data_IF_913346277591
#
_entry.id   IF_913346277591
#
_cell.length_a   1.000
_cell.length_b   1.000
_cell.length_c   1.000
_cell.angle_alpha   90.00
_cell.angle_beta   90.00
_cell.angle_gamma   90.00
#
_symmetry.space_group_name_H-M   'P 1'
#
loop_
_entity.id
_entity.type
_entity.pdbx_description
1 polymer ?
#
# COMPACT_ATOMS: atom_id res chain seq x y z
N UNK A 1 -27.27 19.19 15.47
CA UNK A 1 -27.04 19.39 14.07
C UNK A 1 -28.07 18.26 13.23
N UNK A 2 -28.36 18.87 12.38
CA UNK A 2 -29.11 17.52 11.31
C UNK A 2 -27.75 17.36 9.73
N UNK A 3 -27.87 15.75 10.56
CA UNK A 3 -26.60 15.10 9.50
C UNK A 3 -27.19 14.96 8.02
N UNK A 4 -26.98 15.16 6.84
CA UNK A 4 -27.36 14.65 5.98
C UNK A 4 -26.34 14.00 5.38
N UNK A 5 -26.54 12.97 4.96
CA UNK A 5 -25.80 11.91 4.12
C UNK A 5 -25.78 12.33 2.09
N UNK A 6 -24.21 12.85 2.22
CA UNK A 6 -24.07 13.48 0.71
C UNK A 6 -23.11 12.98 -0.04
N UNK A 7 -22.60 12.11 0.46
CA UNK A 7 -22.14 10.55 -0.14
C UNK A 7 -22.13 9.11 -0.53
N UNK A 8 -22.21 8.83 -1.67
CA UNK A 8 -22.19 6.93 -1.50
C UNK A 8 -21.06 6.24 -0.66
N UNK A 9 -21.16 5.45 0.03
CA UNK A 9 -20.33 4.62 0.71
C UNK A 9 -19.47 3.71 0.25
N UNK A 10 -20.78 2.66 -0.36
CA UNK A 10 -20.80 1.07 -0.58
C UNK A 10 -20.91 0.88 -1.60
N UNK A 11 -20.31 -0.09 -2.45
CA UNK A 11 -20.65 -0.52 -3.98
C UNK A 11 -22.27 -0.95 -4.16
N UNK A 12 -22.73 -1.83 -3.14
CA UNK A 12 -24.43 -1.57 -3.10
C UNK A 12 -25.41 -0.31 -3.67
N UNK A 13 -24.60 0.43 -2.65
CA UNK A 13 -25.42 2.32 -2.27
C UNK A 13 -25.34 2.81 -4.30
N UNK A 14 -24.08 2.71 -4.75
CA UNK A 14 -23.67 3.13 -6.36
C UNK A 14 -24.64 2.11 -7.53
N UNK A 15 -24.88 0.92 -7.00
CA UNK A 15 -25.98 0.05 -7.85
C UNK A 15 -27.02 0.35 -7.72
N UNK A 16 -27.90 1.01 -6.75
CA UNK A 16 -28.94 1.84 -6.94
C UNK A 16 -28.99 3.25 -7.48
N UNK A 17 -28.07 3.26 -8.03
CA UNK A 17 -28.70 4.58 -8.94
C UNK A 17 -29.63 4.56 -9.61
N UNK A 18 -30.22 5.70 -9.80
CA UNK A 18 -31.19 5.29 -11.01
C UNK A 18 -30.86 6.31 -12.20
N UNK A 19 -31.25 5.36 -13.47
CA UNK A 19 -30.33 5.65 -14.42
C UNK A 19 -31.98 6.13 -15.38
N UNK A 20 -33.21 5.66 -15.05
CA UNK A 20 -34.43 5.50 -16.16
C UNK A 20 -35.48 5.13 -15.47
N UNK A 21 -36.57 5.43 -15.95
CA UNK A 21 -37.94 5.32 -15.97
C UNK A 21 -38.44 5.34 -17.05
N UNK A 22 -39.14 4.21 -16.85
CA UNK A 22 -39.67 3.57 -17.92
C UNK A 22 -41.37 4.28 -18.53
N UNK A 23 -41.89 4.30 -19.51
CA UNK A 23 -43.39 4.19 -19.76
C UNK A 23 -44.35 3.43 -19.00
N UNK A 24 -43.57 2.34 -18.94
CA UNK A 24 -44.75 1.20 -17.68
C UNK A 24 -44.53 1.83 -16.56
N UNK A 25 -43.89 2.39 -15.83
CA UNK A 25 -43.11 2.87 -14.47
C UNK A 25 -41.97 1.92 -14.16
N UNK A 26 -41.18 1.13 -14.53
CA UNK A 26 -40.47 0.32 -14.55
C UNK A 26 -38.98 0.87 -14.19
N UNK A 27 -37.83 0.84 -13.47
CA UNK A 27 -37.25 1.79 -12.87
C UNK A 27 -36.19 0.84 -13.77
N UNK A 28 -34.79 1.38 -14.20
CA UNK A 28 -33.42 0.63 -14.43
C UNK A 28 -32.85 1.67 -13.12
N UNK A 29 -31.85 0.93 -12.76
CA UNK A 29 -30.54 1.49 -12.26
C UNK A 29 -29.36 0.81 -12.78
N UNK A 30 -28.06 1.60 -11.95
CA UNK A 30 -26.65 1.44 -12.46
C UNK A 30 -26.85 -0.46 -12.65
N UNK A 31 -26.97 -1.24 -11.36
CA UNK A 31 -26.63 -2.57 -11.45
C UNK A 31 -27.54 -3.32 -12.65
N UNK A 32 -28.13 -2.72 -13.14
CA UNK A 32 -29.06 -3.48 -14.12
C UNK A 32 -28.09 -3.52 -15.72
N UNK A 33 -27.26 -2.67 -15.17
CA UNK A 33 -26.35 -2.54 -16.59
C UNK A 33 -25.07 -2.78 -16.69
N UNK A 34 -24.52 -2.79 -15.69
CA UNK A 34 -23.08 -2.76 -15.23
C UNK A 34 -22.72 -3.29 -13.65
N UNK A 35 -21.38 -3.79 -13.66
CA UNK A 35 -21.05 -4.71 -12.47
C UNK A 35 -20.52 -3.63 -11.62
N UNK A 36 -20.98 -3.42 -10.43
CA UNK A 36 -19.97 -2.66 -9.56
C UNK A 36 -19.66 -3.00 -8.37
N UNK A 37 -18.34 -2.57 -8.67
CA UNK A 37 -17.38 -3.66 -7.38
C UNK A 37 -16.00 -2.67 -6.94
N UNK A 38 -16.07 -3.06 -5.36
CA UNK A 38 -14.58 -2.24 -5.11
C UNK A 38 -13.46 -2.94 -5.58
N UNK A 39 -12.85 -2.29 -6.78
CA UNK A 39 -11.67 -3.22 -7.57
C UNK A 39 -10.30 -2.20 -7.35
N UNK A 40 -9.53 -2.49 -7.42
CA UNK A 40 -7.94 -2.25 -8.13
C UNK A 40 -8.34 -1.23 -8.99
N UNK A 41 -7.86 0.04 -8.45
CA UNK A 41 -7.50 1.42 -9.64
C UNK A 41 -6.79 1.29 -10.97
N UNK A 42 -5.92 -0.03 -11.14
CA UNK A 42 -4.82 0.16 -11.87
C UNK A 42 -4.73 -1.46 -12.54
N UNK A 43 -4.96 -2.28 -13.14
CA UNK A 43 -4.66 -3.38 -13.62
C UNK A 43 -4.04 -4.01 -14.97
N UNK A 44 -2.82 -2.80 -15.07
CA UNK A 44 -2.09 -2.87 -16.01
C UNK A 44 -0.88 -3.48 -15.81
N UNK A 45 -0.19 -3.63 -14.69
CA UNK A 45 1.21 -3.68 -13.79
C UNK A 45 0.64 -5.10 -12.56
N UNK A 46 1.02 -5.99 -12.66
CA UNK A 46 1.33 -6.77 -11.68
C UNK A 46 2.57 -7.14 -11.05
N UNK A 47 2.71 -6.55 -9.67
CA UNK A 47 3.59 -6.87 -8.66
C UNK A 47 4.36 -8.37 -7.99
N UNK A 48 5.24 -8.67 -8.35
CA UNK A 48 5.55 -10.15 -7.44
C UNK A 48 6.96 -10.36 -7.13
N UNK A 49 6.89 -10.77 -6.19
CA UNK A 49 8.44 -11.13 -5.09
C UNK A 49 8.61 -12.58 -5.40
N UNK A 50 9.81 -12.55 -5.87
CA UNK A 50 9.99 -14.51 -5.88
C UNK A 50 8.67 -15.00 -6.60
N UNK A 51 8.22 -14.78 -7.50
CA UNK A 51 6.76 -15.39 -8.28
C UNK A 51 5.65 -15.22 -7.27
N UNK A 52 5.89 -14.83 -6.01
CA UNK A 52 4.18 -14.71 -5.53
C UNK A 52 4.08 -13.27 -5.36
N UNK A 53 2.53 -13.15 -5.59
CA UNK A 53 1.71 -11.43 -5.65
C UNK A 53 2.74 -10.98 -4.36
N UNK A 54 2.69 -10.01 -4.55
CA UNK A 54 3.32 -8.62 -3.43
C UNK A 54 3.14 -7.00 -4.16
N UNK A 55 2.84 -6.15 -2.92
CA UNK A 55 2.65 -5.10 -3.05
C UNK A 55 4.14 -4.19 -2.73
N UNK A 56 4.52 -3.17 -2.80
CA UNK A 56 5.50 -2.69 -2.98
C UNK A 56 5.31 -1.31 -2.30
N UNK A 57 6.05 -0.85 -1.42
CA UNK A 57 6.57 0.61 -0.73
C UNK A 57 7.74 1.10 -1.14
N UNK A 58 7.92 1.94 -1.86
CA UNK A 58 9.38 2.48 -1.70
C UNK A 58 9.57 3.79 -1.04
N UNK A 59 10.61 3.76 -0.12
CA UNK A 59 10.94 4.82 0.98
C UNK A 59 11.95 5.77 0.62
N UNK A 60 11.72 6.67 0.38
CA UNK A 60 13.17 7.89 -0.14
C UNK A 60 13.66 8.27 0.94
N UNK A 61 14.87 8.95 0.98
CA UNK A 61 15.13 9.51 2.40
C UNK A 61 14.88 10.93 1.95
N UNK A 62 14.58 11.85 3.18
CA UNK A 62 14.55 12.97 3.41
C UNK A 62 15.78 13.77 3.05
N UNK A 63 15.80 14.94 2.52
CA UNK A 63 17.18 15.81 2.79
C UNK A 63 17.52 15.90 3.84
N UNK A 64 18.92 15.67 4.42
CA UNK A 64 19.85 16.17 4.96
C UNK A 64 19.32 14.93 6.14
N UNK A 65 18.66 13.98 5.98
CA UNK A 65 18.46 12.45 7.02
C UNK A 65 19.85 11.71 6.95
N UNK A 66 19.81 10.86 8.04
CA UNK A 66 20.20 9.87 8.52
C UNK A 66 19.62 8.57 7.84
N UNK A 67 20.84 8.13 6.65
CA UNK A 67 20.18 6.74 5.70
C UNK A 67 19.77 5.54 6.92
N UNK A 68 20.99 5.11 7.82
CA UNK A 68 21.18 4.21 8.49
C UNK A 68 19.63 3.82 10.12
N UNK A 69 19.57 5.58 10.26
CA UNK A 69 18.70 6.11 11.33
C UNK A 69 17.15 5.68 11.13
N UNK A 70 16.68 6.15 9.29
CA UNK A 70 15.75 6.21 8.83
C UNK A 70 15.84 4.34 8.41
N UNK A 71 16.70 3.94 8.34
CA UNK A 71 16.19 2.96 7.99
C UNK A 71 15.34 1.55 9.02
N UNK A 72 16.56 2.06 10.05
CA UNK A 72 16.41 1.45 11.81
C UNK A 72 15.24 1.51 12.01
N UNK A 73 14.59 2.96 12.09
CA UNK A 73 13.22 3.41 12.36
C UNK A 73 12.37 2.45 11.18
N UNK A 74 11.92 2.76 10.23
CA UNK A 74 11.16 1.89 8.79
C UNK A 74 11.18 1.01 9.48
N UNK A 75 12.18 -0.16 9.64
CA UNK A 75 12.31 -1.00 10.47
C UNK A 75 11.20 -1.71 11.20
N UNK A 76 11.84 -0.65 12.40
CA UNK A 76 10.95 -1.01 13.76
C UNK A 76 9.62 -0.31 13.55
N UNK A 77 9.20 0.45 12.78
CA UNK A 77 7.81 0.94 12.52
C UNK A 77 6.90 -0.49 12.03
N UNK A 78 7.73 -1.38 10.84
CA UNK A 78 7.25 -2.23 10.13
C UNK A 78 6.65 -3.62 11.27
N UNK A 79 7.74 -3.56 11.49
CA UNK A 79 7.36 -4.55 13.17
C UNK A 79 7.11 -3.98 14.14
N UNK A 80 6.52 -3.28 14.75
CA UNK A 80 5.55 -2.58 15.32
C UNK A 80 4.06 -3.01 14.69
N UNK A 81 3.60 -2.48 13.48
CA UNK A 81 2.47 -2.65 12.23
C UNK A 81 2.35 -4.55 11.96
N UNK A 82 3.25 -4.91 12.61
CA UNK A 82 3.08 -6.36 11.76
C UNK A 82 2.21 -7.22 12.65
N UNK A 83 2.21 -6.77 13.93
CA UNK A 83 0.64 -7.50 15.00
C UNK A 83 -0.30 -7.45 14.48
N UNK A 84 -0.78 -5.89 13.41
CA UNK A 84 -2.16 -6.03 12.96
C UNK A 84 -2.25 -6.73 11.55
N UNK A 85 -1.23 -7.17 10.94
CA UNK A 85 -1.38 -8.16 9.38
C UNK A 85 -1.98 -9.04 9.75
N UNK A 86 -2.77 -9.61 8.44
CA UNK A 86 -3.46 -11.07 8.23
C UNK A 86 -2.35 -11.61 8.42
N UNK A 87 -2.69 -13.18 8.84
CA UNK A 87 -1.64 -13.88 8.53
C UNK A 87 -0.75 -14.56 7.89
N UNK A 88 -1.22 -14.11 6.47
CA UNK A 88 -0.53 -14.37 5.18
C UNK A 88 -0.29 -13.43 4.48
N UNK A 89 0.10 -12.26 5.18
CA UNK A 89 0.81 -11.14 4.84
C UNK A 89 2.26 -11.48 5.73
N UNK A 90 3.20 -11.05 4.69
CA UNK A 90 4.80 -11.28 4.80
C UNK A 90 5.61 -10.50 4.33
N UNK A 91 6.31 -9.32 5.35
CA UNK A 91 7.28 -8.05 5.24
C UNK A 91 8.52 -8.72 4.56
N UNK A 92 8.83 -7.85 3.59
CA UNK A 92 10.82 -8.30 2.94
C UNK A 92 11.19 -6.74 2.25
N UNK A 93 12.63 -7.36 2.99
CA UNK A 93 13.43 -5.88 2.37
C UNK A 93 14.20 -6.13 1.27
N UNK A 94 14.33 -6.20 0.24
CA UNK A 94 14.34 -6.57 -1.39
C UNK A 94 15.37 -5.94 -1.85
N UNK A 95 14.92 -4.84 -1.33
CA UNK A 95 16.05 -3.31 -1.91
C UNK A 95 16.52 -2.64 -0.59
N UNK A 96 17.74 -2.83 0.13
CA UNK A 96 18.21 -1.46 1.34
C UNK A 96 19.67 -1.41 1.08
N UNK A 97 20.09 -0.19 1.48
CA UNK A 97 21.23 0.14 1.06
C UNK A 97 22.16 0.57 2.28
N UNK A 98 21.70 0.29 3.27
CA UNK A 98 21.80 0.40 4.67
C UNK A 98 23.06 -0.37 4.93
N UNK A 99 23.01 -1.84 4.75
CA UNK A 99 24.08 -2.76 4.70
C UNK A 99 25.19 -2.02 4.57
N UNK A 100 25.53 -2.27 3.05
CA UNK A 100 26.65 -1.35 2.43
C UNK A 100 27.71 -0.66 3.57
N UNK A 101 26.38 0.27 3.45
CA UNK A 101 27.36 1.81 4.78
C UNK A 101 27.79 1.02 5.55
N UNK A 102 26.94 0.11 6.41
CA UNK A 102 27.24 -0.26 7.95
C UNK A 102 28.55 -0.69 7.53
N UNK A 103 28.88 -1.86 6.46
CA UNK A 103 30.19 -2.62 6.28
C UNK A 103 31.01 -2.00 5.89
N UNK A 104 31.36 -0.60 5.27
CA UNK A 104 32.09 0.17 4.91
C UNK A 104 32.41 1.16 6.10
N UNK A 105 31.39 1.66 6.85
CA UNK A 105 32.05 1.98 8.09
C UNK A 105 32.97 1.19 8.87
N UNK A 106 32.52 -0.10 9.00
CA UNK A 106 33.49 -1.38 10.18
C UNK A 106 34.73 -1.37 8.96
N UNK A 107 34.48 -1.77 7.91
CA UNK A 107 36.34 -1.81 7.39
C UNK A 107 37.05 -0.20 7.38
N UNK A 108 36.70 0.64 7.51
CA UNK A 108 37.53 1.66 7.65
C UNK A 108 38.08 1.63 9.08
N UNK A 109 37.26 1.35 9.76
CA UNK A 109 37.42 0.96 11.38
C UNK A 109 38.91 -0.17 11.86
N UNK A 110 38.25 -0.97 11.22
CA UNK A 110 39.77 -2.39 11.16
C UNK A 110 40.67 -1.66 10.69
N UNK A 111 40.84 -1.14 9.46
CA UNK A 111 41.94 -0.53 8.77
C UNK A 111 42.67 0.80 9.85
N UNK A 112 41.69 1.44 10.41
CA UNK A 112 42.44 2.05 11.60
C UNK A 112 43.21 1.53 13.19
N UNK A 113 42.74 0.44 13.03
CA UNK A 113 43.40 -0.62 14.12
C UNK A 113 44.51 -1.05 13.89
N UNK A 114 44.45 -1.59 12.59
CA UNK A 114 45.41 -2.64 12.19
C UNK A 114 46.88 -2.07 11.89
N UNK A 115 46.60 -0.69 11.40
CA UNK A 115 48.12 0.30 11.00
C UNK A 115 48.50 1.05 12.23
#
# INVERSE_FOLDING_TARGET
SIIVQTRLQTPEEFGKILLKVQQDGSQVLLRDVARVELGAEDYSTVARYNGKPAAGIAIKLATGANALDTSRAVKEELNRLSAYFPASLKTVYPYDTTPFIEISIQEVFKTLVEA
#
